data_IF_419054395458
#
_entry.id   IF_419054395458
#
_cell.length_a   1.000
_cell.length_b   1.000
_cell.length_c   1.000
_cell.angle_alpha   90.00
_cell.angle_beta   90.00
_cell.angle_gamma   90.00
#
_symmetry.space_group_name_H-M   'P 1'
#
loop_
_entity.id
_entity.type
_entity.pdbx_description
1 polymer ?
#
# COMPACT_ATOMS: atom_id res chain seq x y z
N UNK A 1 63.52 0.60 40.96
CA UNK A 1 62.78 1.88 41.58
C UNK A 1 61.64 2.16 40.70
N UNK A 2 60.45 1.82 41.67
CA UNK A 2 59.19 1.40 41.23
C UNK A 2 58.78 3.08 41.22
N UNK A 3 57.73 3.68 39.73
CA UNK A 3 56.79 4.65 39.73
C UNK A 3 55.68 4.59 39.07
N UNK A 4 55.01 4.18 39.89
CA UNK A 4 53.08 3.91 39.80
C UNK A 4 52.87 5.24 38.87
N UNK A 5 51.98 5.24 37.86
CA UNK A 5 51.74 6.22 37.47
C UNK A 5 50.26 6.09 37.29
N UNK A 6 49.10 6.57 38.23
CA UNK A 6 48.08 6.48 38.61
C UNK A 6 46.71 7.44 37.80
N UNK A 7 46.44 7.06 37.16
CA UNK A 7 44.74 7.18 36.84
C UNK A 7 44.54 8.73 36.46
N UNK A 8 43.85 9.23 35.13
CA UNK A 8 42.40 9.69 35.24
C UNK A 8 42.03 9.66 33.29
N UNK A 9 41.05 9.32 33.62
CA UNK A 9 40.25 8.80 32.28
C UNK A 9 39.03 9.94 32.85
N UNK A 10 38.96 10.91 32.06
CA UNK A 10 37.58 11.61 31.84
C UNK A 10 36.74 11.36 30.87
N UNK A 11 35.32 10.71 31.44
CA UNK A 11 34.56 9.98 30.62
C UNK A 11 33.43 11.28 30.26
N UNK A 12 33.83 12.24 29.65
CA UNK A 12 32.42 12.87 29.12
C UNK A 12 31.52 11.82 28.59
N UNK A 13 29.67 12.67 29.46
CA UNK A 13 28.64 11.06 28.95
C UNK A 13 27.94 12.75 28.05
N UNK A 14 27.95 12.40 26.94
CA UNK A 14 27.31 12.90 26.32
C UNK A 14 25.57 12.21 26.27
N UNK A 15 24.50 13.11 27.16
CA UNK A 15 23.36 12.64 27.07
C UNK A 15 22.50 13.76 26.00
N UNK A 16 22.69 12.67 25.27
CA UNK A 16 21.27 13.15 23.75
C UNK A 16 20.16 12.94 24.16
N UNK A 17 19.60 14.30 24.96
CA UNK A 17 18.05 14.11 24.98
C UNK A 17 17.34 14.50 23.99
N UNK A 18 16.70 13.11 23.03
CA UNK A 18 15.71 13.27 22.41
C UNK A 18 14.56 13.54 22.92
N UNK A 19 14.36 14.42 23.05
CA UNK A 19 13.10 15.38 23.08
C UNK A 19 11.95 15.24 21.75
N UNK A 20 11.31 13.94 21.52
CA UNK A 20 10.42 13.95 19.99
C UNK A 20 9.43 13.69 20.24
N UNK A 21 8.83 14.78 20.65
CA UNK A 21 7.42 15.14 21.30
C UNK A 21 6.39 14.14 19.95
N UNK A 22 6.18 12.94 19.87
CA UNK A 22 5.81 12.72 18.26
C UNK A 22 4.15 12.64 18.76
N UNK A 23 3.47 13.46 18.17
CA UNK A 23 1.99 13.97 18.43
C UNK A 23 1.41 12.44 17.70
N UNK A 24 1.04 11.37 18.94
CA UNK A 24 0.44 10.34 18.61
C UNK A 24 -0.52 10.43 17.20
N UNK A 25 -0.58 10.31 16.02
CA UNK A 25 -2.14 10.17 15.40
C UNK A 25 -2.77 9.60 16.03
N UNK A 26 -4.17 9.58 16.16
CA UNK A 26 -5.42 8.69 17.05
C UNK A 26 -5.32 7.49 16.37
N UNK A 27 -4.63 6.69 17.26
CA UNK A 27 -5.02 4.97 16.74
C UNK A 27 -6.20 5.08 17.31
N UNK A 28 -6.85 4.57 15.91
CA UNK A 28 -8.21 3.59 16.16
C UNK A 28 -8.04 2.20 16.09
N UNK A 29 -8.44 1.53 17.28
CA UNK A 29 -8.43 0.06 16.84
C UNK A 29 -9.61 -0.52 16.17
N UNK A 30 -8.96 -1.66 15.68
CA UNK A 30 -10.79 -1.73 15.09
C UNK A 30 -11.09 -2.67 16.01
N UNK A 31 -12.64 -3.14 15.59
CA UNK A 31 -13.34 -3.99 16.42
C UNK A 31 -12.76 -5.74 16.60
N UNK A 32 -12.37 -6.07 17.91
CA UNK A 32 -12.63 -7.47 18.39
C UNK A 32 -10.36 -7.34 18.17
N UNK A 33 -10.03 -8.79 18.01
CA UNK A 33 -8.54 -8.68 18.15
C UNK A 33 -8.43 -8.65 17.06
N UNK A 34 -6.86 -8.36 16.76
CA UNK A 34 -6.44 -8.28 15.59
C UNK A 34 -5.21 -9.69 15.63
N UNK A 35 -4.84 -10.28 14.65
CA UNK A 35 -4.08 -11.49 14.37
C UNK A 35 -2.93 -10.91 13.25
N UNK A 36 -1.75 -11.67 13.35
CA UNK A 36 -0.74 -11.51 12.99
C UNK A 36 -0.34 -12.91 12.51
N UNK A 37 -0.42 -12.84 10.70
CA UNK A 37 0.31 -14.47 10.56
C UNK A 37 1.69 -14.04 10.30
N UNK A 38 2.40 -15.06 10.46
CA UNK A 38 3.85 -15.38 10.00
C UNK A 38 3.67 -16.56 8.91
N UNK A 39 4.50 -16.26 7.79
CA UNK A 39 4.71 -17.10 6.45
C UNK A 39 6.05 -17.62 6.20
N UNK A 40 6.05 -18.96 5.54
CA UNK A 40 7.23 -19.00 4.93
C UNK A 40 7.19 -19.59 3.78
N UNK A 41 8.41 -19.65 2.70
CA UNK A 41 8.24 -20.04 1.75
C UNK A 41 8.31 -21.67 1.22
N UNK A 42 7.59 -22.11 0.45
CA UNK A 42 7.55 -23.58 0.58
C UNK A 42 7.74 -24.65 -0.60
N UNK A 43 7.34 -23.59 -2.15
CA UNK A 43 7.81 -23.48 -3.56
C UNK A 43 8.48 -22.45 -3.67
N UNK A 44 9.26 -22.36 -4.81
CA UNK A 44 10.14 -23.77 -5.06
C UNK A 44 11.19 -24.28 -4.09
N UNK A 45 11.43 -23.67 -3.03
CA UNK A 45 12.76 -24.65 -2.40
C UNK A 45 12.30 -23.62 -0.67
N UNK A 46 11.97 -24.54 0.02
CA UNK A 46 11.79 -24.23 1.90
C UNK A 46 12.53 -23.52 2.34
N UNK A 47 12.31 -21.64 2.86
CA UNK A 47 12.70 -20.60 3.03
C UNK A 47 11.77 -19.92 4.23
N UNK A 48 12.33 -20.29 5.40
CA UNK A 48 11.92 -19.05 6.59
C UNK A 48 12.17 -17.55 6.56
N UNK A 49 13.98 -17.58 5.28
CA UNK A 49 13.55 -16.38 5.37
C UNK A 49 12.70 -15.42 3.92
N UNK A 50 12.00 -16.61 3.68
CA UNK A 50 11.19 -15.91 2.31
C UNK A 50 12.52 -15.34 0.89
N UNK A 51 13.61 -16.04 1.38
CA UNK A 51 14.30 -15.60 0.02
C UNK A 51 14.51 -16.76 -0.85
N UNK A 52 14.49 -16.88 -2.04
CA UNK A 52 14.57 -17.72 -2.79
C UNK A 52 15.79 -16.91 -4.02
N UNK A 53 16.46 -18.25 -4.60
CA UNK A 53 17.85 -17.43 -5.59
C UNK A 53 17.99 -18.66 -6.48
N UNK A 54 17.96 -18.49 -7.60
CA UNK A 54 18.37 -19.47 -9.00
C UNK A 54 19.71 -18.67 -9.72
N UNK A 55 19.86 -19.26 -11.07
CA UNK A 55 20.79 -18.43 -11.84
C UNK A 55 20.50 -17.13 -12.45
N UNK A 56 19.27 -17.02 -11.92
CA UNK A 56 18.82 -15.47 -12.97
C UNK A 56 17.98 -14.69 -11.83
N UNK A 57 17.60 -15.08 -10.69
CA UNK A 57 16.93 -14.23 -9.90
C UNK A 57 17.72 -14.20 -8.57
N UNK A 58 17.91 -12.92 -8.09
CA UNK A 58 17.21 -13.12 -6.33
C UNK A 58 15.78 -12.47 -5.94
N UNK A 59 15.39 -12.99 -5.04
CA UNK A 59 13.71 -12.67 -4.83
C UNK A 59 14.09 -12.68 -3.05
N UNK A 60 13.43 -12.02 -2.53
CA UNK A 60 13.34 -11.70 -1.34
C UNK A 60 11.60 -11.41 -0.70
N UNK A 61 10.76 -12.14 -0.26
CA UNK A 61 9.51 -11.91 0.42
C UNK A 61 8.79 -11.07 1.51
N UNK A 62 8.06 -10.40 1.79
CA UNK A 62 7.45 -10.02 2.87
C UNK A 62 5.86 -10.04 2.68
N UNK A 63 5.02 -10.16 3.46
CA UNK A 63 3.82 -10.43 3.99
C UNK A 63 3.21 -9.13 4.51
N UNK A 64 2.27 -8.50 3.92
CA UNK A 64 1.88 -7.72 4.97
C UNK A 64 0.28 -8.24 4.83
N UNK A 65 -1.26 -7.23 5.13
CA UNK A 65 -2.09 -7.84 5.55
C UNK A 65 -3.15 -7.91 3.99
N UNK A 66 -2.34 -7.13 3.21
CA UNK A 66 -3.30 -7.25 2.26
C UNK A 66 -2.72 -7.34 0.86
N UNK A 67 -0.89 -7.85 0.81
CA UNK A 67 -0.04 -7.52 -0.28
C UNK A 67 1.11 -8.78 0.30
N UNK A 68 1.34 -9.23 -1.08
CA UNK A 68 3.19 -9.97 -1.02
C UNK A 68 3.70 -8.77 -1.38
N UNK A 69 4.60 -8.36 -0.75
CA UNK A 69 5.97 -7.19 -0.91
C UNK A 69 7.21 -8.09 -1.34
N UNK A 70 7.60 -7.51 -2.36
CA UNK A 70 9.21 -8.25 -2.47
C UNK A 70 10.07 -7.19 -2.64
N UNK A 71 11.12 -7.61 -2.84
CA UNK A 71 12.54 -7.12 -3.47
C UNK A 71 13.12 -8.18 -4.61
N UNK A 72 13.10 -8.01 -5.88
CA UNK A 72 13.60 -8.68 -7.12
C UNK A 72 14.85 -8.27 -7.36
N UNK A 73 15.66 -9.16 -7.87
CA UNK A 73 17.30 -8.68 -8.43
C UNK A 73 17.29 -9.40 -9.67
N UNK A 74 17.44 -8.70 -10.50
CA UNK A 74 18.59 -9.54 -12.03
C UNK A 74 19.62 -9.59 -11.76
N UNK A 75 20.06 -10.63 -11.73
CA UNK A 75 21.30 -11.62 -11.55
C UNK A 75 21.80 -12.41 -12.97
N UNK A 76 20.71 -12.11 -14.31
CA UNK A 76 21.05 -12.57 -15.43
C UNK A 76 22.02 -12.01 -16.20
N UNK A 77 22.50 -12.20 -17.31
CA UNK A 77 23.75 -10.97 -18.28
C UNK A 77 22.29 -10.60 -18.93
N UNK A 78 21.24 -10.83 -19.00
CA UNK A 78 19.80 -10.34 -20.52
C UNK A 78 19.16 -9.03 -19.10
N UNK A 79 18.34 -8.30 -19.44
CA UNK A 79 17.29 -7.54 -19.62
C UNK A 79 16.75 -8.18 -18.93
N UNK A 80 15.51 -8.07 -17.94
CA UNK A 80 14.44 -9.20 -17.16
C UNK A 80 13.33 -8.21 -17.04
N UNK A 81 12.12 -8.29 -17.88
CA UNK A 81 11.02 -7.81 -17.60
C UNK A 81 10.33 -8.47 -17.21
N UNK A 82 9.35 -7.55 -16.36
CA UNK A 82 8.27 -8.52 -15.39
C UNK A 82 6.92 -8.21 -16.39
N UNK A 83 6.28 -9.07 -16.13
CA UNK A 83 4.59 -9.47 -17.04
C UNK A 83 3.86 -9.60 -16.60
N UNK A 84 3.46 -8.25 -15.48
CA UNK A 84 2.22 -7.88 -15.01
C UNK A 84 0.99 -8.04 -15.56
N UNK A 85 1.21 -7.96 -16.78
CA UNK A 85 -0.78 -8.52 -17.22
C UNK A 85 -0.82 -9.98 -17.16
N UNK A 86 0.30 -10.82 -16.45
CA UNK A 86 -0.36 -12.55 -16.54
C UNK A 86 -0.21 -12.58 -15.30
N UNK A 87 0.05 -11.64 -14.24
CA UNK A 87 0.92 -12.31 -12.75
C UNK A 87 -0.49 -12.47 -11.86
N UNK A 88 -0.62 -13.68 -11.20
CA UNK A 88 -1.46 -13.54 -10.54
C UNK A 88 -1.48 -14.31 -9.00
N UNK A 89 -2.33 -13.75 -7.99
CA UNK A 89 -1.85 -14.44 -6.59
C UNK A 89 -3.25 -15.67 -6.08
N UNK A 90 -2.36 -16.70 -5.95
CA UNK A 90 -3.65 -17.44 -5.44
C UNK A 90 -4.07 -17.60 -3.86
N UNK A 91 -5.18 -17.30 -3.93
CA UNK A 91 -5.84 -17.62 -2.09
C UNK A 91 -6.91 -18.83 -1.95
N UNK A 92 -6.90 -20.04 -1.50
CA UNK A 92 -7.56 -20.93 -1.27
C UNK A 92 -7.80 -21.42 -2.42
N UNK A 93 -6.98 -21.62 -3.51
CA UNK A 93 -7.39 -22.47 -4.81
C UNK A 93 -7.68 -21.31 -5.59
N UNK A 94 -8.46 -20.12 -5.44
CA UNK A 94 -9.10 -18.91 -5.98
C UNK A 94 -7.89 -17.78 -6.90
N UNK A 95 -7.45 -18.14 -7.75
CA UNK A 95 -6.86 -17.26 -8.27
C UNK A 95 -7.30 -15.92 -8.83
N UNK A 96 -6.58 -14.53 -8.08
CA UNK A 96 -6.98 -13.36 -8.98
C UNK A 96 -5.62 -12.89 -9.67
N UNK A 97 -5.70 -12.05 -10.74
CA UNK A 97 -4.64 -11.04 -11.01
C UNK A 97 -4.07 -10.33 -10.73
N UNK A 98 -2.99 -9.68 -10.45
CA UNK A 98 -2.69 -8.89 -9.12
C UNK A 98 -2.72 -7.31 -10.17
N UNK A 99 -2.82 -5.91 -8.70
CA UNK A 99 -2.04 -4.72 -9.02
C UNK A 99 -0.85 -4.53 -8.51
N UNK A 100 -0.28 -3.72 -8.95
CA UNK A 100 1.21 -3.46 -8.28
C UNK A 100 1.43 -2.07 -8.27
N UNK A 101 2.76 -1.50 -7.78
CA UNK A 101 2.94 0.00 -6.81
C UNK A 101 2.18 0.72 -8.06
N UNK A 102 2.51 0.34 -9.81
CA UNK A 102 2.12 1.71 -10.55
C UNK A 102 0.31 1.52 -10.94
N UNK A 103 -0.29 0.75 -10.54
CA UNK A 103 -1.43 0.55 -10.73
C UNK A 103 -2.94 0.52 -9.67
N UNK A 104 -1.77 0.22 -8.38
CA UNK A 104 -2.96 -0.01 -7.06
C UNK A 104 -4.09 0.95 -7.01
N UNK A 105 -4.14 2.07 -6.88
CA UNK A 105 -5.32 3.06 -7.47
C UNK A 105 -5.62 3.62 -8.49
N UNK A 106 -5.74 2.44 -9.53
CA UNK A 106 -6.53 3.24 -11.29
C UNK A 106 -7.43 1.95 -11.39
N UNK A 107 -8.49 3.02 -11.92
CA UNK A 107 -9.35 2.18 -12.70
C UNK A 107 -9.31 1.68 -13.95
N UNK A 108 -8.50 1.73 -13.97
CA UNK A 108 -7.49 1.22 -15.80
C UNK A 108 -6.64 -0.02 -15.19
N UNK A 109 -6.82 -1.35 -16.35
CA UNK A 109 -6.17 -2.30 -16.32
C UNK A 109 -4.42 -1.63 -16.60
N UNK A 110 -3.78 -0.90 -16.53
CA UNK A 110 -2.53 -1.08 -16.95
C UNK A 110 -1.51 -1.43 -17.26
N UNK A 111 -1.50 -2.00 -18.33
CA UNK A 111 -0.12 -3.22 -18.32
C UNK A 111 1.35 -2.30 -18.16
N UNK A 112 2.03 -2.45 -17.47
CA UNK A 112 3.07 -1.79 -17.24
C UNK A 112 3.84 -3.44 -17.13
N UNK A 113 4.61 -2.82 -18.13
CA UNK A 113 5.95 -3.59 -17.58
C UNK A 113 7.36 -3.01 -17.37
N UNK A 114 8.23 -3.72 -16.63
CA UNK A 114 9.41 -3.12 -15.52
C UNK A 114 10.36 -3.93 -16.16
N UNK A 115 11.46 -2.85 -17.33
CA UNK A 115 12.48 -3.44 -17.99
C UNK A 115 13.37 -3.68 -16.57
N UNK A 116 14.09 -4.62 -16.14
CA UNK A 116 14.95 -4.96 -15.12
C UNK A 116 16.58 -4.76 -16.08
N UNK A 117 17.75 -4.02 -15.92
CA UNK A 117 18.91 -4.43 -16.78
C UNK A 117 19.56 -5.63 -15.68
N UNK A 118 20.88 -5.90 -16.34
CA UNK A 118 21.41 -6.70 -15.61
C UNK A 118 22.19 -6.50 -14.10
N UNK A 119 21.99 -6.79 -13.16
CA UNK A 119 22.53 -6.71 -12.00
C UNK A 119 21.08 -5.37 -11.23
N UNK A 120 20.31 -4.98 -11.65
CA UNK A 120 19.65 -4.34 -11.32
C UNK A 120 18.11 -4.88 -10.69
N UNK A 121 17.99 -4.35 -9.48
CA UNK A 121 16.65 -4.46 -8.38
C UNK A 121 15.27 -3.59 -8.24
N UNK A 122 14.18 -4.47 -8.00
CA UNK A 122 13.17 -3.63 -7.77
C UNK A 122 12.29 -3.76 -6.67
N UNK A 123 11.83 -2.78 -5.55
CA UNK A 123 11.22 -3.10 -5.22
C UNK A 123 9.65 -2.47 -5.48
N UNK A 124 8.87 -4.22 -5.11
CA UNK A 124 7.20 -3.71 -5.49
C UNK A 124 6.53 -4.50 -4.91
N UNK A 125 4.99 -4.56 -5.04
CA UNK A 125 4.13 -4.97 -4.42
C UNK A 125 2.91 -5.62 -5.26
N UNK A 126 2.46 -7.02 -4.72
CA UNK A 126 1.51 -7.39 -5.45
C UNK A 126 0.26 -7.83 -4.52
N UNK A 127 -0.75 -7.04 -5.09
CA UNK A 127 -2.18 -7.40 -4.35
C UNK A 127 -3.21 -7.66 -5.51
N UNK A 128 -4.38 -8.70 -4.61
CA UNK A 128 -5.13 -9.20 -5.82
C UNK A 128 -6.19 -8.02 -6.19
N UNK A 129 -6.35 -8.33 -7.43
CA UNK A 129 -6.89 -6.99 -8.26
C UNK A 129 -8.37 -6.69 -6.84
N UNK A 130 -9.06 -7.84 -6.76
CA UNK A 130 -10.14 -7.44 -6.46
C UNK A 130 -10.36 -7.13 -4.96
N UNK A 131 -9.12 -7.27 -4.49
CA UNK A 131 -9.12 -6.94 -3.11
C UNK A 131 -8.32 -5.02 -3.04
N UNK A 132 -8.00 -4.60 -4.02
CA UNK A 132 -8.32 -3.06 -4.01
C UNK A 132 -9.46 -2.38 -4.85
N UNK A 133 -10.34 -1.53 -4.54
CA UNK A 133 -11.06 -0.96 -5.02
C UNK A 133 -11.91 0.70 -4.14
N UNK A 134 -12.39 1.13 -4.97
CA UNK A 134 -12.72 2.57 -4.38
C UNK A 134 -14.36 2.17 -3.95
N UNK A 135 -14.97 2.33 -3.26
CA UNK A 135 -16.63 2.76 -2.55
C UNK A 135 -16.85 3.50 -3.15
N UNK A 136 -16.68 4.62 -3.80
CA UNK A 136 -17.09 6.11 -3.56
C UNK A 136 -16.88 7.10 -3.51
N UNK A 137 -16.23 6.46 -1.77
CA UNK A 137 -15.68 7.52 -1.05
C UNK A 137 -13.87 7.29 -0.73
N UNK A 138 -13.76 6.02 -0.52
CA UNK A 138 -11.94 5.60 -0.14
C UNK A 138 -11.84 4.55 -0.82
N UNK A 139 -10.87 4.68 -1.17
CA UNK A 139 -10.13 3.43 -1.42
C UNK A 139 -9.90 2.14 -0.62
N UNK A 140 -10.62 1.05 -0.66
CA UNK A 140 -10.76 0.08 0.47
C UNK A 140 -9.74 -0.99 -0.20
N UNK A 141 -8.70 -1.37 0.70
CA UNK A 141 -7.94 -2.45 0.71
C UNK A 141 -8.09 -3.43 1.70
N UNK A 142 -8.66 -5.08 0.79
CA UNK A 142 -9.01 -6.23 2.15
C UNK A 142 -7.93 -6.94 2.16
N UNK A 143 -7.90 -7.40 3.05
CA UNK A 143 -6.57 -8.74 3.28
C UNK A 143 -6.58 -10.07 2.38
N UNK A 144 -5.15 -10.08 2.36
CA UNK A 144 -5.16 -11.59 1.63
C UNK A 144 -5.97 -12.70 2.64
N UNK A 145 -5.83 -12.38 3.85
CA UNK A 145 -6.26 -13.51 5.01
C UNK A 145 -7.22 -12.86 5.90
N UNK A 146 -8.37 -13.04 6.59
CA UNK A 146 -8.97 -12.17 7.90
C UNK A 146 -7.81 -11.83 8.89
N UNK A 147 -7.43 -10.83 9.30
CA UNK A 147 -7.12 -10.52 10.30
C UNK A 147 -7.31 -10.08 11.82
N UNK A 148 -8.57 -9.87 11.77
CA UNK A 148 -9.47 -8.92 12.58
C UNK A 148 -10.96 -10.43 12.65
N UNK A 149 -11.42 -10.54 14.41
CA UNK A 149 -12.32 -11.48 14.78
C UNK A 149 -13.38 -10.51 15.11
N UNK A 150 -13.43 -9.46 15.07
CA UNK A 150 -14.92 -8.20 15.50
C UNK A 150 -15.78 -8.77 16.40
N UNK A 151 -14.74 -9.87 17.39
CA UNK A 151 -15.51 -10.32 18.84
C UNK A 151 -16.74 -11.19 18.11
N UNK A 152 -16.40 -12.03 16.96
CA UNK A 152 -17.10 -13.33 16.69
C UNK A 152 -16.04 -14.13 16.87
N UNK A 153 -16.53 -15.48 17.79
CA UNK A 153 -16.11 -16.70 17.77
C UNK A 153 -15.71 -17.39 16.62
N UNK A 154 -16.55 -17.14 16.23
CA UNK A 154 -16.86 -18.00 14.68
C UNK A 154 -15.53 -17.51 13.41
N UNK A 155 -15.44 -16.27 13.70
CA UNK A 155 -14.31 -15.00 13.12
C UNK A 155 -12.87 -15.63 13.62
N UNK A 156 -13.21 -15.85 14.69
CA UNK A 156 -11.74 -16.76 14.95
C UNK A 156 -11.42 -17.48 14.94
N UNK A 157 -12.25 -18.48 14.75
CA UNK A 157 -11.96 -19.86 14.49
C UNK A 157 -11.40 -20.13 13.27
N UNK A 158 -12.11 -19.36 12.11
CA UNK A 158 -11.56 -18.93 10.52
C UNK A 158 -10.15 -18.69 10.63
N UNK A 159 -9.84 -17.73 11.18
CA UNK A 159 -8.44 -16.85 11.53
C UNK A 159 -7.65 -17.80 12.02
N UNK A 160 -7.60 -18.82 12.96
CA UNK A 160 -6.95 -19.91 13.58
C UNK A 160 -6.62 -20.60 12.33
N UNK A 161 -7.92 -21.69 11.69
CA UNK A 161 -7.96 -22.55 10.54
C UNK A 161 -6.82 -22.23 9.98
N UNK A 162 -6.40 -20.81 9.29
CA UNK A 162 -5.34 -20.47 8.17
C UNK A 162 -3.98 -20.71 8.72
N UNK A 163 -3.72 -22.09 9.45
CA UNK A 163 -2.48 -22.27 9.70
C UNK A 163 -2.44 -23.13 8.95
N UNK A 164 -0.96 -23.50 8.12
CA UNK A 164 -0.92 -24.40 6.84
C UNK A 164 -1.35 -24.04 5.72
N UNK A 165 -2.56 -22.76 5.77
CA UNK A 165 -3.10 -22.52 4.19
C UNK A 165 -2.23 -21.86 3.39
N UNK A 166 -2.47 -22.45 1.71
CA UNK A 166 -1.50 -21.82 1.30
C UNK A 166 -1.41 -20.47 0.36
N UNK A 167 -0.72 -19.79 0.11
CA UNK A 167 -0.90 -18.42 -0.95
C UNK A 167 0.21 -18.80 -2.63
N UNK A 168 -0.32 -18.74 -2.98
CA UNK A 168 0.38 -18.77 -4.54
C UNK A 168 0.96 -17.57 -5.42
N UNK A 169 1.77 -17.43 -6.29
CA UNK A 169 2.06 -15.98 -6.31
C UNK A 169 2.55 -16.68 -7.78
N UNK A 170 1.87 -16.20 -8.86
CA UNK A 170 2.56 -16.60 -10.14
C UNK A 170 2.98 -15.33 -10.74
N UNK A 171 4.38 -15.87 -11.31
CA UNK A 171 5.20 -14.12 -12.01
C UNK A 171 5.92 -14.36 -12.79
N UNK A 172 5.75 -13.95 -14.60
CA UNK A 172 6.10 -14.81 -15.53
C UNK A 172 7.06 -13.19 -15.54
N UNK A 173 8.45 -14.01 -16.33
CA UNK A 173 9.33 -12.91 -17.07
C UNK A 173 9.96 -12.95 -17.79
N UNK A 174 10.27 -12.19 -18.75
CA UNK A 174 11.05 -12.52 -19.74
C UNK A 174 12.90 -11.87 -19.64
N UNK A 175 13.26 -13.05 -20.35
CA UNK A 175 14.89 -12.82 -20.19
C UNK A 175 15.19 -12.38 -21.34
N UNK A 176 15.70 -11.42 -21.95
CA UNK A 176 15.30 -10.97 -23.32
C UNK A 176 14.49 -11.54 -24.17
N UNK A 177 14.56 -12.89 -24.84
CA UNK A 177 13.21 -13.35 -25.78
C UNK A 177 13.17 -14.55 -25.00
N UNK A 178 13.46 -14.76 -24.13
CA UNK A 178 13.06 -16.10 -23.29
C UNK A 178 11.94 -16.19 -22.48
N UNK A 179 10.48 -16.52 -22.35
CA UNK A 179 10.14 -16.55 -21.01
C UNK A 179 9.76 -17.71 -20.26
N UNK A 180 10.32 -17.05 -18.69
CA UNK A 180 10.33 -17.97 -17.55
C UNK A 180 9.40 -17.74 -16.87
N UNK A 181 8.40 -18.47 -16.08
CA UNK A 181 7.33 -18.62 -15.43
C UNK A 181 7.69 -18.92 -13.79
N UNK A 182 7.77 -18.05 -12.93
CA UNK A 182 7.81 -18.00 -11.81
C UNK A 182 6.99 -18.33 -10.89
N UNK A 183 6.91 -19.76 -10.17
CA UNK A 183 5.67 -19.73 -9.34
C UNK A 183 6.52 -20.00 -7.74
N UNK A 184 5.75 -18.97 -6.87
CA UNK A 184 5.93 -19.03 -5.55
C UNK A 184 4.93 -19.68 -4.63
N UNK A 185 5.32 -20.45 -4.03
CA UNK A 185 3.92 -21.11 -3.30
C UNK A 185 4.79 -20.46 -1.51
N UNK A 186 3.54 -20.05 -0.73
CA UNK A 186 3.35 -19.69 0.90
C UNK A 186 2.85 -20.56 1.52
N UNK A 187 3.23 -20.82 2.84
CA UNK A 187 2.16 -21.77 3.82
C UNK A 187 2.30 -20.26 5.01
N UNK A 188 1.04 -20.71 5.51
CA UNK A 188 0.67 -19.80 6.59
C UNK A 188 1.62 -20.60 7.91
N UNK A 189 2.60 -20.24 8.40
CA UNK A 189 3.50 -20.96 9.31
C UNK A 189 3.29 -20.87 11.20
N UNK A 190 2.28 -19.31 11.01
CA UNK A 190 2.19 -19.37 12.19
C UNK A 190 1.10 -18.38 12.56
N UNK A 191 -0.34 -17.72 13.37
CA UNK A 191 -1.19 -16.70 13.59
C UNK A 191 -0.51 -16.76 15.25
N UNK A 192 -0.76 -15.51 15.50
CA UNK A 192 -1.09 -14.85 16.76
C UNK A 192 -1.90 -14.16 16.83
N UNK A 193 -2.31 -13.73 18.44
CA UNK A 193 -3.06 -12.25 18.62
C UNK A 193 -2.02 -11.73 19.00
N UNK A 194 -2.20 -10.36 18.55
CA UNK A 194 -1.17 -8.76 18.97
C UNK A 194 -2.12 -8.10 19.38
N UNK A 195 -1.74 -7.32 20.43
CA UNK A 195 -2.75 -5.95 20.95
C UNK A 195 -2.66 -5.03 19.81
N UNK A 196 -3.96 -4.17 19.76
CA UNK A 196 -4.48 -3.62 18.71
C UNK A 196 -2.85 -2.11 18.79
N UNK A 197 -2.93 -1.80 19.76
CA UNK A 197 -1.44 -1.06 19.94
C UNK A 197 -0.36 -0.90 19.39
N UNK A 198 0.10 -2.81 19.22
CA UNK A 198 1.21 -3.08 18.40
C UNK A 198 1.25 -2.94 17.22
N UNK A 199 -0.06 -3.02 16.81
CA UNK A 199 -0.15 -3.22 14.98
C UNK A 199 0.05 -1.95 14.62
N UNK A 200 1.17 -1.83 13.39
CA UNK A 200 1.36 -0.75 12.41
C UNK A 200 1.12 -1.26 10.87
N UNK A 201 0.37 -0.73 10.53
CA UNK A 201 -0.20 -0.28 9.13
C UNK A 201 0.85 0.05 8.45
N UNK A 202 1.13 -0.69 7.52
CA UNK A 202 2.40 -0.23 6.18
C UNK A 202 1.88 0.49 5.69
N UNK A 203 2.48 1.95 5.43
CA UNK A 203 1.68 2.82 4.32
C UNK A 203 2.01 2.07 2.87
N UNK A 204 1.26 2.63 1.84
CA UNK A 204 1.36 2.42 1.01
C UNK A 204 2.44 2.91 -0.16
N UNK A 205 3.06 2.83 -1.43
CA UNK A 205 3.34 3.91 -1.74
C UNK A 205 2.83 3.37 -3.42
N UNK A 206 2.37 3.76 -4.19
CA UNK A 206 1.87 5.32 -4.05
C UNK A 206 0.84 5.31 -2.88
N UNK A 207 0.21 6.58 -1.81
CA UNK A 207 -0.85 6.28 -1.02
C UNK A 207 -1.71 6.68 -2.02
N UNK A 208 -3.15 6.07 -1.70
CA UNK A 208 -4.67 6.29 -1.81
C UNK A 208 -4.55 7.69 -2.48
N UNK A 209 -5.10 8.06 -3.55
CA UNK A 209 -5.21 9.12 -3.49
C UNK A 209 -6.15 9.88 -2.88
N UNK A 210 -6.45 11.21 -2.55
CA UNK A 210 -7.18 12.12 -1.55
C UNK A 210 -8.45 11.79 -2.12
N UNK A 211 -9.57 11.65 -1.86
CA UNK A 211 -11.25 11.40 -2.17
C UNK A 211 -10.86 13.25 -2.99
N UNK A 212 -11.72 13.22 -3.99
CA UNK A 212 -12.18 14.61 -4.58
C UNK A 212 -13.38 14.64 -3.35
N UNK A 213 -12.99 15.34 -2.89
CA UNK A 213 -14.23 16.16 -1.78
C UNK A 213 -14.88 17.24 -2.98
N UNK A 214 -16.27 16.22 -3.22
CA UNK A 214 -16.88 17.22 -4.44
C UNK A 214 -17.95 18.50 -3.18
N UNK A 215 -17.25 19.77 -3.38
CA UNK A 215 -17.51 20.55 -1.85
C UNK A 215 -18.73 20.55 -2.98
N UNK A 216 -19.96 19.70 -3.12
CA UNK A 216 -21.78 20.68 -2.82
C UNK A 216 -21.48 21.85 -2.36
N UNK A 217 -20.66 22.88 -2.27
CA UNK A 217 -21.10 24.16 -2.23
C UNK A 217 -22.00 24.43 -3.09
N UNK A 218 -23.27 24.88 -2.58
CA UNK A 218 -24.08 25.86 -3.39
C UNK A 218 -23.27 27.23 -3.19
N UNK A 219 -22.72 27.54 -4.05
CA UNK A 219 -21.72 29.07 -4.04
C UNK A 219 -21.64 29.08 -5.42
N UNK A 220 -20.91 28.51 -6.21
CA UNK A 220 -20.31 29.36 -7.83
C UNK A 220 -21.83 29.64 -8.68
N UNK A 221 -22.77 28.90 -8.32
CA UNK A 221 -24.17 29.22 -9.40
C UNK A 221 -24.61 30.47 -8.91
N UNK A 222 -24.57 30.70 -7.32
CA UNK A 222 -25.52 32.22 -6.46
C UNK A 222 -24.32 33.40 -6.70
N UNK A 223 -22.84 32.88 -6.48
CA UNK A 223 -22.51 33.87 -7.03
C UNK A 223 -22.71 34.67 -8.78
N UNK A 224 -22.80 33.58 -9.44
CA UNK A 224 -23.20 34.44 -11.05
C UNK A 224 -24.37 34.53 -11.30
N UNK A 225 -25.01 34.39 -9.89
CA UNK A 225 -26.89 34.42 -10.09
C UNK A 225 -26.97 36.12 -9.42
N UNK A 226 -26.41 36.36 -8.63
CA UNK A 226 -26.24 37.67 -7.44
C UNK A 226 -25.48 38.71 -8.49
N UNK A 227 -24.81 38.44 -8.75
CA UNK A 227 -23.74 39.43 -9.41
C UNK A 227 -24.65 39.79 -11.06
N UNK A 228 -25.32 39.13 -11.70
CA UNK A 228 -25.67 39.37 -13.24
C UNK A 228 -27.14 39.97 -12.44
N UNK A 229 -27.82 39.54 -11.23
CA UNK A 229 -29.55 40.55 -11.09
C UNK A 229 -28.67 42.02 -10.35
N UNK A 230 -28.31 42.23 -9.72
CA UNK A 230 -27.07 43.37 -9.47
C UNK A 230 -26.79 44.49 -10.24
N UNK A 231 -26.51 43.96 -11.33
CA UNK A 231 -25.92 44.78 -12.80
C UNK A 231 -26.87 44.91 -13.51
N UNK A 232 -28.13 44.27 -13.16
CA UNK A 232 -29.22 44.46 -14.39
C UNK A 232 -29.73 45.35 -13.98
N UNK A 233 -30.38 45.31 -12.57
CA UNK A 233 -30.98 46.31 -11.67
C UNK A 233 -30.49 47.95 -11.91
N UNK A 234 -29.03 47.69 -11.95
CA UNK A 234 -28.65 49.28 -11.94
C UNK A 234 -28.62 49.63 -12.99
N UNK A 235 -29.00 49.04 -14.12
CA UNK A 235 -28.72 49.34 -15.60
C UNK A 235 -30.42 49.99 -15.40
N UNK A 236 -31.88 49.52 -15.20
CA UNK A 236 -32.74 49.84 -15.35
C UNK A 236 -33.06 50.99 -14.77
N UNK A 237 -32.42 51.36 -13.63
CA UNK A 237 -32.91 52.65 -12.64
C UNK A 237 -31.64 53.47 -13.70
N UNK A 238 -31.08 53.56 -14.19
CA UNK A 238 -30.23 54.61 -14.33
C UNK A 238 -31.01 55.08 -15.94
N UNK A 239 -31.35 53.97 -16.69
CA UNK A 239 -32.10 55.15 -17.83
C UNK A 239 -33.47 55.63 -17.74
N UNK A 240 -34.04 55.69 -16.22
CA UNK A 240 -35.13 56.37 -16.14
C UNK A 240 -35.06 57.73 -15.51
N UNK A 241 -34.47 58.50 -16.14
CA UNK A 241 -34.87 60.05 -15.90
C UNK A 241 -34.42 60.72 -17.01
N UNK A 242 -35.70 61.68 -18.20
CA UNK A 242 -35.32 62.87 -18.77
C UNK A 242 -36.64 62.88 -19.98
N UNK A 243 -37.57 63.59 -18.82
CA UNK A 243 -38.82 64.43 -19.63
C UNK A 243 -38.74 65.54 -19.40
N UNK A 244 -38.46 66.30 -20.33
CA UNK A 244 -37.92 68.12 -19.80
C UNK A 244 -40.12 68.37 -19.78
N UNK A 245 -40.09 69.44 -19.05
CA UNK A 245 -41.26 70.59 -18.63
C UNK A 245 -41.80 70.64 -19.89
N UNK A 246 -43.29 70.39 -20.20
CA UNK A 246 -43.96 71.10 -21.12
C UNK A 246 -44.84 71.95 -19.77
N UNK A 247 -44.62 73.47 -20.99
CA UNK A 247 -45.30 75.01 -20.55
C UNK A 247 -46.53 74.52 -20.95
#
# INVERSE_FOLDING_TARGET
MNIRFISTIATIGCILVFNSCATVGGFKPGKGNKYQYTYKLIYPAESQEMLYQDDSIIVQFKFDEAAIRFQLQNISDSYLEIRWDKAAIGVGGRFSPVRNSFNLYSDTAVQNSILLPSLGYIRDVAIPRDNIYFNGEDWIEVDLLPTEDHNSEQMREVILKNVGQRINFTLPMMFGSSEKIYEFEFQVDSVRQIPWRDYRHLPRIPQPPSPKRTFFGISDVSAAIITAGILGFSAYVLTMKKNPPTE
#
